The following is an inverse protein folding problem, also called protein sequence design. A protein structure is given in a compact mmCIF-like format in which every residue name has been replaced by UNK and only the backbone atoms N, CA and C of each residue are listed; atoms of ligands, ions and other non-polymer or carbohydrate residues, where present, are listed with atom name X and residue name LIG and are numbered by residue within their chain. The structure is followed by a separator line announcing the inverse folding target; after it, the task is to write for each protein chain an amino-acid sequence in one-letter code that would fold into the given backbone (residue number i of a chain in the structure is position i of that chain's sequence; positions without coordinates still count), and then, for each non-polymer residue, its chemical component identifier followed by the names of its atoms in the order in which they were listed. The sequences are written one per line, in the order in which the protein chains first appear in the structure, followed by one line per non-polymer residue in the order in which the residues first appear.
data_IF_703705765476
#
_entry.id   IF_703705765476
#
_cell.length_a   1.000
_cell.length_b   1.000
_cell.length_c   1.000
_cell.angle_alpha   90.00
_cell.angle_beta   90.00
_cell.angle_gamma   90.00
#
_symmetry.space_group_name_H-M   'P 1'
#
loop_
_entity.id
_entity.type
_entity.pdbx_description
1 polymer ?
#
# COMPACT_ATOMS: atom_id res chain seq x y z
N UNK A 1 -10.57 7.26 14.41
CA UNK A 1 -9.26 6.49 14.74
C UNK A 1 -8.20 7.27 13.76
N UNK A 2 -6.94 7.24 14.22
CA UNK A 2 -6.26 8.30 12.83
C UNK A 2 -6.40 7.70 11.47
N UNK A 3 -7.19 6.70 10.63
CA UNK A 3 -7.25 7.03 9.62
C UNK A 3 -8.74 6.67 9.37
N UNK A 4 -9.71 6.42 9.88
CA UNK A 4 -10.73 7.55 9.92
C UNK A 4 -11.05 8.36 9.76
N UNK A 5 -10.38 9.36 10.56
CA UNK A 5 -10.32 10.53 10.69
C UNK A 5 -9.32 11.24 9.32
N UNK A 6 -8.52 10.72 9.09
CA UNK A 6 -8.14 10.66 7.56
C UNK A 6 -8.64 10.69 6.35
N UNK A 7 -9.42 9.10 5.98
CA UNK A 7 -10.39 9.13 5.78
C UNK A 7 -11.71 10.46 5.55
N UNK A 8 -12.25 10.78 6.80
CA UNK A 8 -13.05 12.17 6.81
C UNK A 8 -12.59 13.54 6.28
N UNK A 9 -11.13 13.45 6.31
CA UNK A 9 -10.45 14.69 6.16
C UNK A 9 -10.86 14.78 4.18
N UNK A 10 -10.61 13.70 3.67
CA UNK A 10 -10.14 13.17 2.05
C UNK A 10 -11.44 13.43 1.83
N UNK A 11 -12.26 12.93 2.14
CA UNK A 11 -13.77 12.85 1.78
C UNK A 11 -14.22 13.99 1.36
N UNK A 12 -14.56 15.29 1.95
CA UNK A 12 -14.91 16.31 1.29
C UNK A 12 -13.86 16.91 0.10
N UNK A 13 -12.53 16.66 0.35
CA UNK A 13 -11.73 17.04 -0.74
C UNK A 13 -12.00 16.65 -1.93
N UNK A 14 -12.02 15.07 -1.99
CA UNK A 14 -12.30 14.57 -2.87
C UNK A 14 -13.93 14.90 -3.79
N UNK A 15 -14.49 15.02 -3.11
CA UNK A 15 -16.04 15.83 -3.40
C UNK A 15 -16.46 16.55 -4.10
N UNK A 16 -15.38 17.44 -3.53
CA UNK A 16 -15.38 18.66 -3.89
C UNK A 16 -14.51 18.96 -5.32
N UNK A 17 -13.51 17.71 -5.42
CA UNK A 17 -12.87 17.73 -6.93
C UNK A 17 -13.89 17.25 -7.58
N UNK A 18 -14.34 16.16 -7.17
CA UNK A 18 -15.95 15.45 -8.46
C UNK A 18 -16.54 16.36 -8.73
N UNK A 19 -17.28 17.58 -8.05
CA UNK A 19 -18.23 18.34 -8.67
C UNK A 19 -17.34 19.78 -9.29
N UNK A 20 -16.58 20.15 -9.04
CA UNK A 20 -15.49 21.03 -10.15
C UNK A 20 -15.06 20.15 -11.47
N UNK A 21 -14.87 18.80 -11.10
CA UNK A 21 -14.72 18.12 -12.47
C UNK A 21 -15.59 18.31 -13.21
N UNK A 22 -17.02 17.81 -12.90
CA UNK A 22 -18.73 18.23 -13.68
C UNK A 22 -18.67 18.91 -14.11
N UNK A 23 -18.50 20.36 -13.60
CA UNK A 23 -18.59 21.65 -14.09
C UNK A 23 -17.71 22.47 -14.66
N UNK A 24 -16.63 21.51 -15.30
CA UNK A 24 -15.84 22.33 -16.32
C UNK A 24 -16.15 22.27 -17.67
N UNK A 25 -15.78 23.21 -18.31
CA UNK A 25 -16.08 23.20 -20.10
C UNK A 25 -15.34 22.13 -20.67
N UNK A 26 -15.57 21.30 -21.58
CA UNK A 26 -14.64 20.88 -22.44
C UNK A 26 -13.54 21.93 -23.18
N UNK A 27 -12.52 21.23 -22.62
CA UNK A 27 -10.95 21.75 -22.91
C UNK A 27 -10.10 22.92 -22.18
N UNK A 28 -11.10 22.91 -20.80
CA UNK A 28 -11.00 23.82 -19.72
C UNK A 28 -9.81 23.40 -18.83
N UNK A 29 -8.80 24.29 -18.81
CA UNK A 29 -7.22 24.07 -18.55
C UNK A 29 -7.01 23.26 -17.45
N UNK A 30 -8.25 23.98 -16.40
CA UNK A 30 -7.77 23.29 -14.45
C UNK A 30 -8.02 21.66 -14.93
N UNK A 31 -8.53 21.42 -16.32
CA UNK A 31 -9.65 20.20 -15.66
C UNK A 31 -8.22 18.74 -15.84
N UNK A 32 -6.72 19.07 -15.71
CA UNK A 32 -5.72 17.98 -15.54
C UNK A 32 -5.36 18.11 -14.20
N UNK A 33 -5.11 19.56 -13.46
CA UNK A 33 -4.99 19.78 -12.15
C UNK A 33 -5.80 19.14 -11.54
N UNK A 34 -7.04 19.40 -11.83
CA UNK A 34 -7.95 18.76 -10.66
C UNK A 34 -8.07 17.17 -10.71
N UNK A 35 -7.81 16.73 -11.90
CA UNK A 35 -8.16 15.23 -11.88
C UNK A 35 -6.32 14.91 -11.48
N UNK A 36 -5.53 15.38 -11.37
CA UNK A 36 -4.13 14.89 -10.36
C UNK A 36 -4.37 15.05 -9.10
N UNK A 37 -5.35 16.29 -8.47
CA UNK A 37 -5.88 16.74 -7.10
C UNK A 37 -7.06 14.95 -6.53
N UNK A 38 -7.54 14.72 -7.32
CA UNK A 38 -8.18 13.26 -6.99
C UNK A 38 -8.03 12.55 -6.92
N UNK A 39 -7.00 12.14 -8.31
CA UNK A 39 -6.19 10.85 -7.91
C UNK A 39 -4.94 10.94 -6.99
N UNK A 40 -4.55 11.81 -6.97
CA UNK A 40 -3.76 11.91 -5.05
C UNK A 40 -4.45 11.86 -3.99
N UNK A 41 -5.81 12.43 -4.15
CA UNK A 41 -6.78 11.87 -2.95
C UNK A 41 -6.94 10.58 -2.79
N UNK A 42 -7.21 9.88 -3.76
CA UNK A 42 -7.62 8.23 -4.01
C UNK A 42 -6.85 7.86 -3.65
N UNK A 43 -5.22 7.80 -3.96
CA UNK A 43 -3.99 7.06 -3.23
C UNK A 43 -3.83 7.34 -2.03
N UNK A 44 -4.09 8.70 -1.51
CA UNK A 44 -3.95 9.07 -0.05
C UNK A 44 -4.97 8.23 0.87
N UNK A 45 -6.08 8.09 0.16
CA UNK A 45 -7.33 7.23 1.40
C UNK A 45 -6.45 5.53 1.41
N UNK A 46 -6.28 4.93 -0.38
CA UNK A 46 -5.74 3.84 -0.53
C UNK A 46 -4.69 3.47 0.42
N UNK A 47 -3.36 4.48 0.47
CA UNK A 47 -2.78 3.65 1.25
C UNK A 47 -2.56 4.11 3.04
N UNK A 48 -3.44 5.09 3.49
CA UNK A 48 -4.35 5.13 4.68
C UNK A 48 -5.06 3.53 5.08
N UNK A 49 -5.76 2.80 4.10
CA UNK A 49 -6.23 1.60 4.15
C UNK A 49 -4.85 0.31 4.53
N UNK A 50 -4.09 0.33 3.12
CA UNK A 50 -3.21 -0.38 3.72
C UNK A 50 -2.11 -0.38 4.80
N UNK A 51 -1.57 1.19 5.75
CA UNK A 51 -0.85 1.01 6.79
C UNK A 51 -1.89 0.85 7.75
N UNK A 52 -3.51 0.94 7.81
CA UNK A 52 -4.50 -0.08 8.57
C UNK A 52 -4.34 -1.19 8.59
N UNK A 53 -4.24 -1.87 7.55
CA UNK A 53 -4.28 -3.30 7.51
C UNK A 53 -3.22 -3.94 7.87
N UNK A 54 -1.96 -3.05 7.54
CA UNK A 54 -0.82 -3.30 8.38
C UNK A 54 -0.28 -3.27 9.85
N UNK A 55 -1.20 -1.96 10.37
CA UNK A 55 -1.11 -2.17 11.79
C UNK A 55 -2.44 -2.92 12.27
N UNK A 56 -3.52 -3.42 11.64
CA UNK A 56 -4.08 -4.20 12.30
C UNK A 56 -4.10 -5.83 12.30
N UNK A 57 -3.32 -6.20 11.77
CA UNK A 57 -2.40 -7.86 12.24
C UNK A 57 -1.30 -7.66 13.70
N UNK A 58 -1.06 -7.74 14.63
CA UNK A 58 -1.50 -9.85 14.68
C UNK A 58 -1.84 -9.50 15.80
N UNK A 59 -3.19 -10.30 16.46
CA UNK A 59 -3.51 -11.64 16.93
C UNK A 59 -2.49 -12.25 16.71
N UNK A 60 -1.49 -13.02 17.02
CA UNK A 60 -0.61 -14.30 16.89
C UNK A 60 -0.71 -15.45 16.65
N UNK A 61 -2.18 -16.33 15.55
CA UNK A 61 -2.78 -17.37 15.51
C UNK A 61 -0.89 -18.10 15.43
N UNK A 62 -0.43 -19.09 16.52
CA UNK A 62 0.64 -20.03 17.04
C UNK A 62 0.02 -20.99 15.95
N UNK A 63 0.71 -21.46 14.43
CA UNK A 63 -0.16 -22.46 14.23
C UNK A 63 1.51 -23.73 14.20
N UNK A 64 1.80 -25.11 13.89
CA UNK A 64 2.49 -26.10 13.85
C UNK A 64 2.90 -25.22 12.63
N UNK A 65 4.69 -25.33 11.89
CA UNK A 65 5.36 -25.21 10.68
C UNK A 65 6.15 -26.31 10.46
N UNK A 66 6.26 -26.09 9.23
CA UNK A 66 7.44 -27.02 8.91
C UNK A 66 8.59 -25.81 8.41
N UNK A 67 9.39 -26.20 9.29
CA UNK A 67 10.18 -25.24 9.54
C UNK A 67 11.29 -25.41 8.27
N UNK A 68 11.61 -26.97 8.04
CA UNK A 68 12.10 -27.46 7.14
C UNK A 68 11.84 -26.49 5.60
N UNK A 69 10.84 -26.75 5.48
CA UNK A 69 9.58 -26.37 4.36
C UNK A 69 10.36 -24.59 4.05
N UNK A 70 9.98 -23.25 5.25
CA UNK A 70 10.41 -22.44 5.39
C UNK A 70 11.62 -21.95 4.85
N UNK A 71 12.67 -22.56 5.92
CA UNK A 71 13.94 -22.48 5.08
C UNK A 71 14.57 -22.78 4.26
N UNK A 72 14.00 -23.55 3.31
CA UNK A 72 14.07 -23.92 1.79
C UNK A 72 13.57 -22.84 1.17
N UNK A 73 12.42 -21.95 1.83
CA UNK A 73 12.10 -20.97 1.06
C UNK A 73 12.57 -19.80 0.83
N UNK A 74 13.39 -19.63 2.14
CA UNK A 74 14.03 -18.26 2.66
C UNK A 74 15.57 -18.36 1.60
N UNK A 75 16.26 -19.70 1.81
CA UNK A 75 17.35 -19.71 1.12
C UNK A 75 17.33 -19.63 -0.29
N UNK A 76 16.50 -19.87 -1.39
CA UNK A 76 16.08 -19.45 -2.62
C UNK A 76 15.95 -18.11 -2.76
N UNK A 77 15.51 -17.32 -1.79
CA UNK A 77 15.49 -15.92 -1.65
C UNK A 77 16.90 -15.46 -1.77
N UNK A 78 17.52 -15.40 -0.59
CA UNK A 78 18.80 -14.99 -0.55
C UNK A 78 20.04 -15.33 -1.50
N UNK A 79 19.61 -16.78 -1.92
CA UNK A 79 20.52 -16.86 -3.05
C UNK A 79 20.40 -15.78 -4.49
N UNK A 80 19.16 -15.16 -4.47
CA UNK A 80 19.12 -14.09 -5.33
C UNK A 80 19.52 -13.15 -4.79
N UNK A 81 19.41 -12.72 -4.00
CA UNK A 81 19.28 -11.21 -3.45
C UNK A 81 21.01 -11.31 -3.00
N UNK A 82 21.72 -12.03 -2.17
CA UNK A 82 23.37 -11.95 -1.85
C UNK A 82 24.26 -12.14 -2.73
N UNK A 83 24.89 -11.87 -2.89
CA UNK A 83 25.74 -11.29 -4.50
C UNK A 83 26.77 -12.89 -4.24
N UNK A 84 27.25 -12.94 -5.05
CA UNK A 84 27.61 -14.71 -5.50
C UNK A 84 29.09 -14.90 -4.77
N UNK A 85 29.60 -13.56 -3.79
CA UNK A 85 30.50 -14.20 -2.81
C UNK A 85 30.66 -14.53 -1.92
N UNK A 86 29.36 -14.38 -0.78
CA UNK A 86 28.82 -14.85 -0.16
C UNK A 86 28.29 -16.49 0.12
N UNK A 87 28.94 -17.29 0.76
CA UNK A 87 28.52 -18.50 0.54
C UNK A 87 27.16 -18.84 1.78
N UNK A 88 25.78 -19.44 0.98
CA UNK A 88 24.58 -19.64 2.32
C UNK A 88 24.94 -21.41 1.94
N UNK A 89 24.97 -21.63 3.50
CA UNK A 89 24.82 -22.78 4.19
C UNK A 89 23.92 -23.09 5.36
N UNK A 90 22.74 -23.74 4.85
CA UNK A 90 21.76 -24.75 6.17
C UNK A 90 22.12 -26.08 6.28
N UNK A 91 22.33 -25.72 8.15
CA UNK A 91 22.75 -27.01 8.46
C UNK A 91 20.83 -27.87 8.57
N UNK A 92 21.33 -28.54 7.84
CA UNK A 92 19.98 -29.84 8.33
C UNK A 92 20.33 -30.73 9.08
#
# INVERSE_FOLDING_TARGET
GVAHDFNNALGPVLGYAELLLAELAPGDPRHEELEQIRQAGIRARDLTRQLLAFGRKQVLTLVPVDLRGVLSGFEKLLRRTVRGDIKIQSLN
#
